data_IF_008992240984
#
_entry.id   IF_008992240984
#
_cell.length_a   1.000
_cell.length_b   1.000
_cell.length_c   1.000
_cell.angle_alpha   90.00
_cell.angle_beta   90.00
_cell.angle_gamma   90.00
#
_symmetry.space_group_name_H-M   'P 1'
#
loop_
_entity.id
_entity.type
_entity.pdbx_description
1 polymer ?
#
# COMPACT_ATOMS: atom_id res chain seq x y z
N UNK A 1 -15.70 38.40 26.82
CA UNK A 1 -16.74 38.24 25.40
C UNK A 1 -15.90 37.05 24.60
N UNK A 2 -16.62 35.79 25.21
CA UNK A 2 -17.92 34.90 25.61
C UNK A 2 -18.53 34.97 24.95
N UNK A 3 -18.46 33.69 23.77
CA UNK A 3 -19.20 32.93 22.89
C UNK A 3 -18.47 31.82 22.09
N UNK A 4 -17.40 30.90 22.29
CA UNK A 4 -17.10 29.94 21.36
C UNK A 4 -17.31 28.20 22.71
N UNK A 5 -17.66 28.61 23.28
CA UNK A 5 -18.07 27.56 24.21
C UNK A 5 -18.96 25.97 24.36
N UNK A 6 -19.86 25.96 23.54
CA UNK A 6 -21.09 25.28 23.44
C UNK A 6 -20.98 24.20 21.92
N UNK A 7 -20.24 24.53 20.80
CA UNK A 7 -20.73 23.89 19.52
C UNK A 7 -19.32 23.08 19.49
N UNK A 8 -18.12 23.07 19.82
CA UNK A 8 -17.09 22.75 19.79
C UNK A 8 -16.43 21.66 20.24
N UNK A 9 -17.53 21.52 21.59
CA UNK A 9 -17.09 20.71 22.73
C UNK A 9 -17.50 19.06 22.25
N UNK A 10 -19.02 19.26 21.40
CA UNK A 10 -19.38 17.74 21.20
C UNK A 10 -18.66 17.28 19.69
N UNK A 11 -18.09 18.48 18.37
CA UNK A 11 -17.79 18.16 18.20
C UNK A 11 -16.58 16.93 17.83
N UNK A 12 -15.67 17.80 18.72
CA UNK A 12 -14.74 16.58 19.21
C UNK A 12 -14.89 15.24 19.70
N UNK A 13 -15.88 15.59 20.45
CA UNK A 13 -16.25 14.34 21.85
C UNK A 13 -16.85 13.12 20.69
N UNK A 14 -17.68 13.65 19.54
CA UNK A 14 -18.32 12.72 19.12
C UNK A 14 -17.53 12.27 18.01
N UNK A 15 -16.38 12.86 17.42
CA UNK A 15 -15.56 12.67 16.45
C UNK A 15 -14.76 11.34 17.13
N UNK A 16 -14.21 11.66 18.16
CA UNK A 16 -13.47 11.10 18.76
C UNK A 16 -14.39 9.23 19.14
N UNK A 17 -15.32 8.79 19.15
CA UNK A 17 -16.44 7.98 18.98
C UNK A 17 -16.84 7.08 17.76
N UNK A 18 -16.87 8.38 17.16
CA UNK A 18 -17.57 7.50 15.37
C UNK A 18 -16.52 7.65 14.87
N UNK A 19 -15.66 7.89 14.76
CA UNK A 19 -14.79 7.81 14.00
C UNK A 19 -14.14 6.65 14.19
N UNK A 20 -13.49 6.11 14.91
CA UNK A 20 -12.91 4.90 15.15
C UNK A 20 -13.76 3.41 14.88
N UNK A 21 -14.99 4.15 14.97
CA UNK A 21 -16.02 3.49 14.95
C UNK A 21 -16.53 2.93 13.41
N UNK A 22 -16.29 3.80 12.74
CA UNK A 22 -16.58 3.77 11.29
C UNK A 22 -15.45 3.22 10.60
N UNK A 23 -13.85 3.32 11.07
CA UNK A 23 -12.55 3.16 10.43
C UNK A 23 -12.88 1.38 10.83
N UNK A 24 -13.59 0.84 12.17
CA UNK A 24 -13.36 -0.35 12.36
C UNK A 24 -14.46 -0.77 11.58
N UNK A 25 -15.76 -0.69 11.32
CA UNK A 25 -16.64 -0.85 10.47
C UNK A 25 -16.20 -1.04 9.00
N UNK A 26 -15.48 -0.03 8.33
CA UNK A 26 -15.06 -0.07 6.99
C UNK A 26 -13.83 -1.68 7.11
N UNK A 27 -13.21 -1.55 7.73
CA UNK A 27 -12.26 -2.84 7.96
C UNK A 27 -12.72 -4.12 8.23
N UNK A 28 -14.02 -4.71 9.49
CA UNK A 28 -14.86 -5.88 9.23
C UNK A 28 -14.96 -5.99 8.17
N UNK A 29 -15.83 -5.17 7.44
CA UNK A 29 -17.00 -5.44 6.20
C UNK A 29 -15.52 -6.15 4.80
N UNK A 30 -14.19 -5.52 4.94
CA UNK A 30 -13.28 -6.49 3.86
C UNK A 30 -12.51 -7.46 4.63
N UNK A 31 -12.40 -8.00 5.82
CA UNK A 31 -11.67 -8.56 6.85
C UNK A 31 -11.64 -10.07 6.44
N UNK A 32 -12.61 -10.45 5.14
CA UNK A 32 -12.66 -11.59 4.67
C UNK A 32 -12.09 -11.88 3.27
N UNK A 33 -11.54 -10.92 2.96
CA UNK A 33 -10.50 -10.37 1.30
C UNK A 33 -9.60 -10.67 1.92
N UNK A 34 -8.38 -10.92 0.80
CA UNK A 34 -7.38 -10.50 1.39
C UNK A 34 -6.88 -9.06 0.53
N UNK A 35 -6.39 -9.05 1.49
CA UNK A 35 -5.94 -7.22 1.20
C UNK A 35 -4.59 -6.68 0.23
N UNK A 36 -4.04 -7.94 -0.08
CA UNK A 36 -3.30 -7.69 -1.53
C UNK A 36 -3.69 -7.88 -2.43
N UNK A 37 -3.56 -6.88 -3.65
CA UNK A 37 -3.51 -7.44 -5.16
C UNK A 37 -2.82 -8.35 -5.45
N UNK A 38 -4.21 -9.56 -6.43
CA UNK A 38 -5.20 -9.13 -7.30
C UNK A 38 -6.32 -8.85 -6.84
N UNK A 39 -6.54 -9.70 -5.19
CA UNK A 39 -7.67 -10.50 -4.52
C UNK A 39 -8.31 -8.94 -4.77
N UNK A 40 -8.54 -7.83 -4.26
CA UNK A 40 -9.11 -6.89 -3.66
C UNK A 40 -9.65 -6.36 -5.36
N UNK A 41 -9.08 -6.17 -6.30
CA UNK A 41 -9.67 -6.07 -7.54
C UNK A 41 -11.01 -7.29 -7.87
N UNK A 42 -10.50 -8.49 -7.69
CA UNK A 42 -11.58 -9.11 -7.84
C UNK A 42 -12.58 -9.14 -6.71
N UNK A 43 -12.35 -9.09 -5.67
CA UNK A 43 -13.33 -8.82 -4.82
C UNK A 43 -14.01 -7.23 -4.97
N UNK A 44 -13.70 -6.20 -5.47
CA UNK A 44 -14.93 -5.30 -5.92
C UNK A 44 -15.59 -5.36 -7.39
N UNK A 45 -15.36 -6.58 -8.00
CA UNK A 45 -16.13 -6.54 -9.73
C UNK A 45 -17.12 -7.86 -9.00
N UNK A 46 -16.94 -8.70 -7.90
CA UNK A 46 -17.45 -9.49 -7.70
C UNK A 46 -18.86 -8.74 -6.51
N UNK A 47 -18.27 -7.63 -5.81
CA UNK A 47 -18.94 -6.98 -4.21
C UNK A 47 -18.59 -5.27 -4.53
N UNK A 48 -18.79 -5.00 -5.46
CA UNK A 48 -18.69 -3.24 -5.56
C UNK A 48 -19.58 -2.65 -4.70
N UNK A 49 -20.79 -2.93 -4.26
CA UNK A 49 -21.27 -1.81 -3.33
C UNK A 49 -20.93 -2.21 -1.95
N UNK A 50 -20.41 -3.70 -1.90
CA UNK A 50 -19.79 -3.79 -0.09
C UNK A 50 -18.26 -2.78 -0.26
N UNK A 51 -17.43 -3.19 -1.57
CA UNK A 51 -16.73 -2.46 -1.59
C UNK A 51 -16.01 -1.04 -1.01
N UNK A 52 -17.37 -0.82 -1.83
CA UNK A 52 -16.97 1.07 -2.19
C UNK A 52 -17.69 1.70 -0.66
N UNK A 53 -18.35 0.49 -0.09
CA UNK A 53 -19.04 1.35 1.38
C UNK A 53 -18.02 0.96 2.41
N UNK A 54 -17.35 -0.44 1.94
CA UNK A 54 -16.13 -0.41 3.34
C UNK A 54 -15.18 0.18 3.16
N UNK A 55 -14.45 0.83 1.75
CA UNK A 55 -13.74 2.14 2.27
C UNK A 55 -14.61 3.36 2.24
N UNK A 56 -15.24 3.50 2.48
CA UNK A 56 -15.89 4.90 2.61
C UNK A 56 -16.21 4.98 3.73
N UNK A 57 -16.78 4.21 3.95
CA UNK A 57 -16.71 3.67 5.89
C UNK A 57 -15.25 4.21 6.56
N UNK A 58 -14.14 3.59 6.02
CA UNK A 58 -12.47 3.82 6.70
C UNK A 58 -12.69 5.25 6.24
N UNK A 59 -12.64 5.47 5.08
CA UNK A 59 -12.04 7.31 4.83
C UNK A 59 -13.31 8.00 5.43
N UNK A 60 -14.05 7.87 5.58
CA UNK A 60 -15.35 8.74 6.56
C UNK A 60 -14.57 8.47 8.14
N UNK A 61 -14.47 7.73 8.79
CA UNK A 61 -13.81 7.55 9.82
C UNK A 61 -12.40 8.54 10.29
N UNK A 62 -11.32 7.73 9.39
CA UNK A 62 -10.18 8.79 9.10
C UNK A 62 -9.89 10.11 9.17
N UNK A 63 -11.24 10.42 7.84
CA UNK A 63 -11.61 12.17 8.22
C UNK A 63 -12.02 12.57 9.31
N UNK A 64 -13.07 11.96 9.86
CA UNK A 64 -13.57 12.55 11.15
C UNK A 64 -12.50 12.77 12.57
N UNK A 65 -11.39 11.51 12.44
CA UNK A 65 -10.63 11.68 13.35
C UNK A 65 -9.90 13.00 13.12
N UNK A 66 -9.83 13.62 12.09
CA UNK A 66 -9.05 15.26 12.59
C UNK A 66 -9.38 15.92 13.29
N UNK A 67 -11.19 16.57 13.42
CA UNK A 67 -11.43 17.02 14.37
C UNK A 67 -11.28 16.61 15.40
N UNK A 68 -10.87 15.28 16.32
CA UNK A 68 -10.58 14.51 17.47
C UNK A 68 -9.44 14.37 17.97
N UNK A 69 -7.99 14.82 16.91
CA UNK A 69 -7.11 14.29 17.19
C UNK A 69 -6.64 15.73 17.70
N UNK A 70 -6.93 16.75 16.91
CA UNK A 70 -6.89 18.15 16.91
C UNK A 70 -7.44 18.70 18.42
N UNK A 71 -8.56 18.86 18.96
CA UNK A 71 -8.88 18.25 20.07
C UNK A 71 -8.42 17.81 21.34
N UNK A 72 -8.23 16.48 21.17
CA UNK A 72 -6.72 15.81 22.12
C UNK A 72 -5.56 16.54 22.34
N UNK A 73 -5.16 16.88 20.99
CA UNK A 73 -4.07 17.54 21.22
C UNK A 73 -3.86 19.05 21.77
N UNK A 74 -4.46 19.62 21.50
CA UNK A 74 -4.85 21.00 22.43
C UNK A 74 -4.71 21.26 23.84
N UNK A 75 -5.97 19.86 24.17
CA UNK A 75 -6.10 19.85 25.95
C UNK A 75 -4.83 19.43 26.07
N UNK A 76 -4.14 18.13 25.78
CA UNK A 76 -3.09 17.68 26.38
C UNK A 76 -2.19 19.05 26.18
N UNK A 77 -1.58 19.33 25.49
CA UNK A 77 -0.72 20.70 25.24
C UNK A 77 -1.08 21.49 26.57
N UNK A 78 -2.38 21.90 26.56
CA UNK A 78 -2.72 22.92 27.64
C UNK A 78 -2.33 22.34 29.18
N UNK A 79 -2.52 21.00 29.47
CA UNK A 79 -2.25 20.18 30.86
C UNK A 79 -1.06 19.77 30.77
N UNK A 80 -0.32 19.20 30.26
CA UNK A 80 0.91 18.81 30.16
C UNK A 80 1.79 19.19 28.98
N UNK A 81 2.59 20.25 28.25
CA UNK A 81 3.38 20.61 27.67
C UNK A 81 4.36 19.81 27.05
N UNK A 82 5.06 19.53 27.82
CA UNK A 82 6.20 17.99 27.62
C UNK A 82 5.57 17.17 26.68
N UNK A 83 4.27 16.51 26.99
CA UNK A 83 3.51 15.26 25.90
C UNK A 83 3.40 16.13 24.46
N UNK A 84 2.71 17.31 24.75
CA UNK A 84 2.74 18.08 23.14
C UNK A 84 4.09 18.26 22.36
N UNK A 85 5.10 18.79 23.04
CA UNK A 85 6.05 18.69 22.57
C UNK A 85 6.53 17.31 22.32
N UNK A 86 6.58 16.39 22.90
CA UNK A 86 7.35 15.11 22.28
C UNK A 86 6.09 14.64 20.96
N UNK A 87 5.15 14.81 21.18
CA UNK A 87 3.73 14.36 19.70
C UNK A 87 4.16 15.28 18.81
N UNK A 88 4.36 16.37 18.79
CA UNK A 88 4.74 17.26 17.93
C UNK A 88 6.58 16.92 17.15
N UNK A 89 7.49 16.39 17.91
CA UNK A 89 8.70 15.83 17.59
C UNK A 89 8.07 14.43 16.96
N UNK A 90 7.83 13.42 17.07
CA UNK A 90 7.23 11.94 16.83
C UNK A 90 6.51 12.26 15.31
N UNK A 91 5.86 13.61 15.03
CA UNK A 91 4.91 13.67 13.93
C UNK A 91 6.34 14.26 12.41
N UNK A 92 6.66 15.35 13.30
CA UNK A 92 8.00 15.65 12.43
C UNK A 92 8.85 14.60 12.25
N UNK A 93 9.52 13.51 12.84
CA UNK A 93 10.44 12.54 12.26
C UNK A 93 9.64 11.54 11.78
N UNK A 94 8.27 11.14 12.27
CA UNK A 94 7.62 10.49 11.04
C UNK A 94 7.47 11.09 9.77
N UNK A 95 7.45 12.37 9.47
CA UNK A 95 7.08 13.14 8.31
C UNK A 95 8.70 12.80 7.50
N UNK A 96 9.87 12.90 8.26
CA UNK A 96 10.98 12.57 7.47
C UNK A 96 11.19 11.33 7.42
N UNK A 97 10.52 10.03 7.99
CA UNK A 97 10.95 9.10 7.56
C UNK A 97 9.96 8.54 6.19
N UNK A 98 9.15 9.11 5.91
CA UNK A 98 7.99 9.30 4.89
C UNK A 98 9.17 9.82 3.82
N UNK A 99 10.06 10.02 3.50
CA UNK A 99 10.41 10.89 2.92
C UNK A 99 10.63 9.18 1.18
N UNK A 100 10.40 9.78 0.76
CA UNK A 100 10.43 8.40 -0.12
C UNK A 100 12.20 8.44 -0.37
N UNK A 101 12.99 7.48 -0.48
CA UNK A 101 14.24 7.00 -0.54
C UNK A 101 14.54 8.11 -2.11
N UNK A 102 15.59 8.99 -1.64
CA UNK A 102 16.31 9.79 -2.47
C UNK A 102 16.76 8.53 -3.41
N UNK A 103 16.08 8.49 -4.75
CA UNK A 103 17.39 8.37 -5.90
C UNK A 103 16.75 6.52 -6.41
N UNK A 104 16.37 6.66 -7.87
CA UNK A 104 16.56 5.42 -8.14
C UNK A 104 18.21 4.82 -7.97
N UNK A 105 17.62 3.26 -8.05
CA UNK A 105 19.15 2.14 -7.79
C UNK A 105 19.82 2.77 -9.15
N UNK A 106 21.11 3.02 -9.62
CA UNK A 106 21.73 2.76 -10.56
C UNK A 106 20.78 1.86 -11.45
N UNK A 107 20.29 2.34 -12.95
CA UNK A 107 19.79 1.07 -13.65
C UNK A 107 19.78 0.33 -13.59
N UNK A 108 19.41 -0.70 -12.83
CA UNK A 108 19.72 -2.07 -12.62
C UNK A 108 19.75 -3.27 -14.04
N UNK A 109 20.96 -3.05 -14.57
CA UNK A 109 21.18 -3.49 -16.01
C UNK A 109 20.61 -5.41 -15.72
N UNK A 110 20.44 -5.62 -17.01
CA UNK A 110 19.61 -6.69 -17.96
C UNK A 110 20.76 -7.63 -17.94
N UNK A 111 21.80 -7.28 -17.40
CA UNK A 111 23.24 -7.75 -18.28
C UNK A 111 23.19 -9.57 -17.58
N UNK A 112 23.63 -10.29 -18.48
CA UNK A 112 23.67 -11.71 -17.89
C UNK A 112 22.73 -12.36 -17.64
N UNK A 113 21.46 -12.10 -17.90
CA UNK A 113 20.28 -12.63 -18.21
C UNK A 113 19.70 -13.03 -19.42
N UNK A 114 19.87 -14.28 -19.30
CA UNK A 114 19.28 -15.01 -20.46
C UNK A 114 18.19 -14.55 -21.33
N UNK A 115 17.77 -15.06 -22.72
CA UNK A 115 16.23 -14.68 -23.03
C UNK A 115 15.49 -15.33 -22.59
N UNK A 116 15.38 -16.30 -22.29
CA UNK A 116 14.47 -17.10 -21.78
C UNK A 116 14.48 -16.98 -20.26
N UNK A 117 15.18 -15.95 -19.61
CA UNK A 117 15.03 -15.17 -18.18
C UNK A 117 14.29 -14.05 -18.54
N UNK A 118 15.10 -13.43 -19.39
CA UNK A 118 14.16 -12.20 -19.78
C UNK A 118 12.19 -12.34 -20.25
N UNK A 119 12.32 -13.32 -20.71
CA UNK A 119 10.74 -13.76 -21.77
C UNK A 119 9.98 -14.16 -19.95
N UNK A 120 10.43 -14.76 -19.13
CA UNK A 120 10.11 -15.31 -17.62
C UNK A 120 9.94 -14.00 -16.79
N UNK A 121 10.88 -12.88 -17.02
CA UNK A 121 10.82 -12.04 -16.33
C UNK A 121 10.01 -10.73 -16.38
N UNK A 122 9.67 -10.92 -17.85
CA UNK A 122 8.21 -9.75 -18.57
C UNK A 122 6.55 -10.58 -17.98
N UNK A 123 6.92 -12.04 -17.78
CA UNK A 123 5.62 -12.31 -17.58
C UNK A 123 5.54 -12.58 -16.04
N UNK A 124 6.18 -12.88 -15.73
CA UNK A 124 6.50 -12.40 -13.88
C UNK A 124 6.00 -10.87 -13.51
N UNK A 125 6.32 -9.50 -14.20
CA UNK A 125 6.13 -8.38 -14.16
C UNK A 125 4.40 -8.09 -14.81
N UNK A 126 3.94 -9.37 -15.73
CA UNK A 126 2.48 -8.95 -15.81
C UNK A 126 1.78 -9.72 -14.68
N UNK A 127 2.43 -9.91 -13.56
CA UNK A 127 1.64 -10.70 -12.85
C UNK A 127 1.37 -11.53 -12.46
N UNK A 128 1.81 -12.64 -14.27
CA UNK A 128 1.19 -14.00 -14.17
C UNK A 128 1.68 -15.35 -13.05
N UNK A 129 1.00 -16.01 -12.17
CA UNK A 129 1.87 -17.20 -11.13
C UNK A 129 2.68 -17.80 -12.17
N UNK A 130 3.49 -19.08 -10.98
CA UNK A 130 4.20 -19.81 -11.98
C UNK A 130 3.56 -21.08 -12.81
N UNK A 131 2.37 -21.27 -12.46
CA UNK A 131 1.49 -22.26 -12.88
C UNK A 131 1.10 -21.67 -14.12
N UNK A 132 1.01 -20.07 -14.73
CA UNK A 132 0.39 -19.33 -15.74
C UNK A 132 1.70 -19.24 -16.56
N UNK A 133 2.83 -18.97 -16.27
CA UNK A 133 3.82 -19.21 -16.87
C UNK A 133 4.38 -20.25 -17.62
N UNK A 134 4.45 -21.30 -16.50
CA UNK A 134 4.59 -22.72 -17.10
C UNK A 134 4.06 -23.35 -18.14
N UNK A 135 3.21 -22.71 -18.38
CA UNK A 135 1.25 -22.90 -19.66
C UNK A 135 1.64 -22.09 -20.61
N UNK A 136 2.07 -20.91 -20.47
CA UNK A 136 2.33 -19.97 -21.53
C UNK A 136 3.59 -20.72 -22.27
N UNK A 137 4.53 -21.25 -20.98
CA UNK A 137 6.43 -21.32 -22.13
C UNK A 137 6.56 -22.64 -22.63
N UNK A 138 5.22 -23.61 -21.99
CA UNK A 138 5.29 -24.84 -22.46
C UNK A 138 6.44 -25.73 -21.78
N UNK A 139 6.59 -25.28 -20.14
CA UNK A 139 7.31 -25.53 -19.32
C UNK A 139 6.79 -26.64 -18.19
N UNK A 140 7.57 -27.11 -17.58
CA UNK A 140 7.24 -27.58 -16.35
C UNK A 140 7.49 -26.49 -14.65
N UNK A 141 6.48 -26.87 -13.83
CA UNK A 141 6.16 -25.60 -12.83
C UNK A 141 7.36 -25.68 -11.79
N UNK A 142 8.75 -26.87 -12.10
CA UNK A 142 9.54 -27.05 -11.79
C UNK A 142 11.18 -25.54 -12.54
N UNK A 143 10.57 -26.13 -13.38
CA UNK A 143 11.37 -25.59 -14.42
C UNK A 143 10.99 -23.80 -14.57
N UNK A 144 10.08 -23.16 -14.00
CA UNK A 144 10.18 -22.27 -14.04
C UNK A 144 10.43 -21.40 -12.22
N UNK A 145 10.81 -22.10 -12.25
CA UNK A 145 11.10 -21.89 -10.38
C UNK A 145 12.80 -22.01 -10.30
N UNK A 146 12.79 -22.56 -11.13
CA UNK A 146 14.71 -22.91 -11.91
C UNK A 146 14.85 -21.57 -11.61
N UNK A 147 14.25 -20.94 -13.19
CA UNK A 147 14.43 -19.89 -13.51
C UNK A 147 14.14 -18.35 -12.90
N UNK A 148 12.99 -18.42 -12.01
CA UNK A 148 13.28 -17.74 -11.56
C UNK A 148 14.11 -17.44 -10.03
N UNK A 149 14.79 -18.63 -9.25
CA UNK A 149 15.92 -18.77 -8.64
C UNK A 149 17.25 -18.16 -9.15
N UNK A 150 17.37 -18.06 -10.87
CA UNK A 150 18.36 -17.86 -11.38
C UNK A 150 18.05 -16.04 -11.36
N UNK A 151 16.96 -16.13 -11.97
CA UNK A 151 16.80 -14.49 -12.00
C UNK A 151 16.72 -13.64 -10.77
N UNK A 152 16.32 -14.46 -9.18
CA UNK A 152 16.78 -13.84 -8.21
C UNK A 152 17.63 -13.39 -8.23
N UNK A 153 19.02 -14.39 -8.16
CA UNK A 153 20.29 -14.31 -7.66
C UNK A 153 20.99 -13.25 -8.91
N UNK A 154 20.96 -13.24 -10.15
CA UNK A 154 21.25 -12.49 -10.98
C UNK A 154 21.17 -10.91 -10.79
N UNK A 155 19.75 -10.71 -10.69
CA UNK A 155 18.87 -9.38 -9.95
C UNK A 155 19.73 -9.16 -9.03
N UNK A 156 19.95 -9.73 -7.89
CA UNK A 156 20.52 -9.18 -6.72
C UNK A 156 18.60 -9.16 -5.91
N UNK A 157 17.80 -9.66 -6.35
CA UNK A 157 16.34 -9.50 -5.93
C UNK A 157 16.03 -10.44 -4.88
N UNK A 158 16.02 -10.07 -4.11
CA UNK A 158 14.96 -10.99 -3.01
C UNK A 158 13.67 -11.45 -2.79
N UNK A 159 12.66 -11.01 -3.50
CA UNK A 159 11.53 -11.91 -3.82
C UNK A 159 11.37 -11.42 -4.88
N UNK A 160 9.98 -11.80 -5.40
CA UNK A 160 9.23 -11.79 -6.55
C UNK A 160 8.73 -10.32 -7.00
N UNK A 161 8.36 -9.79 -5.96
CA UNK A 161 7.93 -8.58 -5.79
C UNK A 161 9.07 -7.18 -6.48
N UNK A 162 10.39 -7.49 -6.27
CA UNK A 162 11.69 -7.42 -6.18
C UNK A 162 12.09 -7.42 -8.28
N UNK A 163 11.59 -8.35 -8.48
CA UNK A 163 11.47 -8.46 -9.63
C UNK A 163 10.88 -7.75 -10.88
N UNK A 164 9.92 -7.58 -10.42
CA UNK A 164 8.16 -6.65 -10.91
C UNK A 164 9.13 -5.30 -10.87
N UNK A 165 9.97 -4.92 -9.86
CA UNK A 165 10.35 -3.62 -9.51
C UNK A 165 11.57 -3.54 -10.73
N UNK A 166 12.19 -4.52 -10.99
CA UNK A 166 13.31 -4.55 -11.78
C UNK A 166 12.88 -4.60 -13.24
N UNK A 167 11.58 -5.05 -14.12
CA UNK A 167 11.60 -5.40 -14.99
C UNK A 167 10.64 -3.83 -15.46
N UNK A 168 10.24 -3.19 -14.52
CA UNK A 168 9.82 -1.42 -14.84
C UNK A 168 11.33 -0.83 -14.62
N UNK A 169 12.01 -0.69 -14.05
CA UNK A 169 13.36 0.21 -13.92
C UNK A 169 14.05 0.04 -15.26
N UNK A 170 14.00 -0.95 -15.85
CA UNK A 170 14.31 -1.51 -16.83
C UNK A 170 13.77 -1.30 -18.22
N UNK A 171 12.65 -0.63 -18.21
CA UNK A 171 12.07 -0.91 -18.90
C UNK A 171 11.69 -1.82 -19.94
N UNK A 172 11.91 -3.30 -19.36
CA UNK A 172 11.14 -3.98 -19.94
C UNK A 172 9.61 -4.13 -20.17
N UNK A 173 9.08 -3.98 -18.88
CA UNK A 173 7.63 -3.77 -19.74
C UNK A 173 7.33 -1.97 -18.87
N UNK A 174 6.68 -2.06 -19.30
CA UNK A 174 6.06 -0.38 -19.48
C UNK A 174 4.95 -0.38 -19.21
N UNK A 175 4.35 0.09 -17.84
CA UNK A 175 3.31 0.23 -17.07
C UNK A 175 2.37 1.11 -17.73
N UNK A 176 2.61 1.50 -18.95
CA UNK A 176 1.96 2.63 -19.32
C UNK A 176 1.62 2.18 -20.73
N UNK A 177 1.51 0.96 -21.39
CA UNK A 177 1.23 0.55 -22.60
C UNK A 177 0.70 -0.89 -22.42
N UNK A 178 -0.79 -0.81 -21.76
CA UNK A 178 -1.61 -1.94 -21.95
C UNK A 178 -1.91 -1.88 -23.16
N UNK A 179 -1.51 -2.81 -24.30
CA UNK A 179 -1.58 -3.13 -25.47
C UNK A 179 -3.07 -2.86 -25.78
N UNK A 180 -3.23 -2.67 -27.20
CA UNK A 180 -4.08 -2.42 -28.06
C UNK A 180 -4.44 -3.85 -28.54
#
# INVERSE_FOLDING_TARGET
MGAAGFTGRWVGGTAMVLGPVLMLAGALLRVRFHFFYPDQLAAYERHPALMATAYGLFAAGSVLLWPAVAVLATRIGSRSPGWGLWGGVLAVLGLFARRPEPGRPPARSLDGVTDRELEVLGLIARGLSNTEIAQHLQLSQATVKTHIGRLLAKLRARDRAQLVIVAYETGLVDARRRDA
#
